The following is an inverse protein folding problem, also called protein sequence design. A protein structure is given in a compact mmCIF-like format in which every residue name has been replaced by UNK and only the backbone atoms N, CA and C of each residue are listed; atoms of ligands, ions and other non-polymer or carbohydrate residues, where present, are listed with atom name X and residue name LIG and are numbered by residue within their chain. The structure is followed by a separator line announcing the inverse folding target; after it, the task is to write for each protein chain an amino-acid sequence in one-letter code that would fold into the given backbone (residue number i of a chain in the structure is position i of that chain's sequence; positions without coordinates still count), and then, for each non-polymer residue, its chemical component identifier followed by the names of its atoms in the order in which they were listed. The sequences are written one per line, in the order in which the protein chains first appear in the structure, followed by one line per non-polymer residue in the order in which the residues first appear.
data_IF_859656667693
#
_entry.id   IF_859656667693
#
_cell.length_a   1.000
_cell.length_b   1.000
_cell.length_c   1.000
_cell.angle_alpha   90.00
_cell.angle_beta   90.00
_cell.angle_gamma   90.00
#
_symmetry.space_group_name_H-M   'P 1'
#
loop_
_entity.id
_entity.type
_entity.pdbx_description
1 polymer ?
#
# COMPACT_ATOMS: atom_id res chain seq x y z
N UNK A 1 23.51 -26.32 22.33
CA UNK A 1 22.60 -25.65 22.11
C UNK A 1 22.43 -24.98 20.53
N UNK A 2 23.63 -24.77 19.91
CA UNK A 2 23.68 -23.95 18.66
C UNK A 2 23.23 -25.54 17.15
N UNK A 3 23.82 -26.64 17.74
CA UNK A 3 23.36 -27.71 16.75
C UNK A 3 21.62 -27.67 16.43
N UNK A 4 20.87 -27.63 17.41
CA UNK A 4 19.29 -27.82 16.97
C UNK A 4 18.74 -26.56 17.06
N UNK A 5 19.77 -25.32 17.01
CA UNK A 5 18.75 -24.24 16.36
C UNK A 5 19.21 -24.45 14.51
N UNK A 6 20.02 -25.39 14.43
CA UNK A 6 20.60 -25.21 12.79
C UNK A 6 20.21 -25.90 12.14
N UNK A 7 19.39 -27.59 12.74
CA UNK A 7 19.16 -28.43 12.41
C UNK A 7 17.29 -27.99 11.80
N UNK A 8 16.89 -27.11 13.31
CA UNK A 8 15.20 -26.41 12.84
C UNK A 8 15.19 -25.44 11.62
N UNK A 9 16.44 -25.03 11.55
CA UNK A 9 16.20 -23.87 9.99
C UNK A 9 16.72 -24.87 9.02
N UNK A 10 17.38 -25.99 8.72
CA UNK A 10 16.78 -27.00 7.67
C UNK A 10 16.03 -27.16 7.26
N UNK A 11 15.53 -27.94 8.07
CA UNK A 11 13.90 -28.42 7.90
C UNK A 11 12.95 -27.83 7.91
N UNK A 12 12.85 -26.26 8.39
CA UNK A 12 12.58 -25.26 7.78
C UNK A 12 12.25 -24.89 6.26
N UNK A 13 13.30 -25.10 5.79
CA UNK A 13 13.89 -24.78 4.70
C UNK A 13 13.84 -25.78 3.72
N UNK A 14 13.97 -26.69 4.65
CA UNK A 14 12.84 -28.41 3.73
C UNK A 14 11.98 -28.16 3.24
N UNK A 15 10.99 -28.13 4.06
CA UNK A 15 9.40 -27.93 4.48
C UNK A 15 8.90 -26.95 3.56
N UNK A 16 9.92 -25.33 3.28
CA UNK A 16 9.10 -24.55 2.49
C UNK A 16 9.70 -24.67 1.01
N UNK A 17 10.56 -25.71 0.90
CA UNK A 17 10.77 -26.19 -0.50
C UNK A 17 9.94 -27.33 -1.39
N UNK A 18 9.29 -28.01 -0.34
CA UNK A 18 8.98 -29.34 -0.37
C UNK A 18 7.30 -28.33 -1.21
N UNK A 19 6.69 -27.68 0.05
CA UNK A 19 5.43 -26.83 -0.03
C UNK A 19 5.45 -26.11 -1.42
N UNK A 20 6.32 -25.02 -1.63
CA UNK A 20 6.88 -24.94 -2.93
C UNK A 20 6.81 -25.71 -4.14
N UNK A 21 7.31 -26.75 -3.87
CA UNK A 21 6.86 -27.52 -5.66
C UNK A 21 5.89 -28.28 -5.58
N UNK A 22 5.23 -28.04 -4.36
CA UNK A 22 3.91 -29.03 -4.69
C UNK A 22 2.87 -27.68 -5.47
N UNK A 23 3.30 -26.88 -4.67
CA UNK A 23 2.28 -25.44 -5.24
C UNK A 23 2.49 -25.08 -6.96
N UNK A 24 3.30 -25.19 -6.82
CA UNK A 24 3.65 -25.01 -8.29
C UNK A 24 3.52 -26.50 -9.69
N UNK A 25 3.67 -27.88 -8.51
CA UNK A 25 3.03 -28.44 -9.36
C UNK A 25 1.51 -28.57 -9.42
N UNK A 26 0.40 -28.56 -8.51
CA UNK A 26 -0.77 -28.60 -8.55
C UNK A 26 -1.00 -27.06 -9.60
N UNK A 27 -0.18 -25.55 -9.20
CA UNK A 27 -0.51 -24.64 -10.10
C UNK A 27 -0.18 -24.99 -11.84
N UNK A 28 0.60 -25.78 -11.93
CA UNK A 28 0.66 -26.36 -13.58
C UNK A 28 -0.58 -27.46 -13.76
N UNK A 29 -0.60 -28.48 -13.08
CA UNK A 29 -1.59 -29.25 -13.33
C UNK A 29 -3.09 -28.79 -13.46
N UNK A 30 -3.40 -27.66 -12.36
CA UNK A 30 -4.71 -27.01 -12.90
C UNK A 30 -4.99 -25.77 -14.35
N UNK A 31 -3.23 -25.23 -14.21
CA UNK A 31 -3.32 -24.79 -15.79
C UNK A 31 -3.45 -25.96 -17.02
N UNK A 32 -3.09 -26.70 -16.80
CA UNK A 32 -2.78 -27.52 -17.87
C UNK A 32 -4.37 -28.37 -18.08
N UNK A 33 -4.54 -29.07 -17.02
CA UNK A 33 -6.20 -29.02 -16.69
C UNK A 33 -7.16 -28.47 -17.39
N UNK A 34 -7.27 -27.19 -17.48
CA UNK A 34 -8.11 -25.91 -17.61
C UNK A 34 -7.76 -25.46 -19.48
N UNK A 35 -6.18 -26.11 -19.64
CA UNK A 35 -6.01 -26.07 -21.35
C UNK A 35 -6.77 -27.59 -22.34
N UNK A 36 -7.03 -28.51 -21.69
CA UNK A 36 -7.35 -29.71 -22.12
C UNK A 36 -8.76 -29.49 -21.96
N UNK A 37 -9.75 -29.14 -20.75
CA UNK A 37 -11.11 -28.55 -20.73
C UNK A 37 -11.90 -27.40 -21.53
N UNK A 38 -10.73 -26.93 -22.24
CA UNK A 38 -10.85 -25.75 -23.17
C UNK A 38 -10.82 -26.17 -24.94
N UNK A 39 -12.01 -27.19 -24.98
CA UNK A 39 -12.35 -27.85 -26.31
C UNK A 39 -13.30 -26.58 -27.06
N UNK A 40 -13.35 -25.46 -26.53
CA UNK A 40 -14.08 -24.27 -27.36
C UNK A 40 -13.35 -23.85 -28.07
N UNK A 41 -13.49 -23.33 -29.42
CA UNK A 41 -12.81 -22.70 -30.32
C UNK A 41 -12.68 -21.78 -29.58
N UNK A 42 -10.95 -21.25 -29.50
CA UNK A 42 -10.55 -20.06 -29.22
C UNK A 42 -11.64 -18.54 -29.92
N UNK A 43 -12.49 -18.60 -29.35
CA UNK A 43 -12.45 -16.76 -29.87
C UNK A 43 -11.56 -16.10 -29.68
N UNK A 44 -11.03 -15.52 -30.84
CA UNK A 44 -9.80 -14.71 -30.93
C UNK A 44 -10.30 -13.54 -29.98
N UNK A 45 -10.21 -13.57 -28.66
CA UNK A 45 -10.25 -11.81 -28.47
C UNK A 45 -9.59 -10.90 -28.57
N UNK A 46 -9.50 -9.96 -29.60
CA UNK A 46 -8.33 -9.14 -30.06
C UNK A 46 -8.34 -8.27 -28.75
N UNK A 47 -7.29 -8.42 -27.38
CA UNK A 47 -7.05 -7.16 -26.47
C UNK A 47 -6.54 -6.44 -27.39
N UNK A 48 -7.01 -5.03 -27.03
CA UNK A 48 -6.60 -3.57 -27.45
C UNK A 48 -5.94 -3.43 -26.20
N UNK A 49 -4.48 -3.01 -27.08
CA UNK A 49 -3.69 -2.17 -25.21
C UNK A 49 -4.24 -1.27 -24.83
N UNK A 50 -4.14 -1.30 -23.66
CA UNK A 50 -4.64 0.09 -22.74
C UNK A 50 -3.72 1.10 -22.78
N UNK A 51 -4.13 2.06 -23.84
CA UNK A 51 -2.71 3.14 -23.62
C UNK A 51 -3.10 4.05 -22.85
N UNK A 52 -2.75 4.54 -21.75
CA UNK A 52 -2.62 5.74 -20.79
C UNK A 52 -1.93 6.72 -21.26
N UNK A 53 -2.69 8.21 -21.10
CA UNK A 53 -1.84 9.42 -21.82
C UNK A 53 -0.81 9.89 -20.23
N UNK A 54 0.09 10.44 -20.40
CA UNK A 54 1.14 10.71 -19.35
C UNK A 54 0.43 12.01 -18.61
N UNK A 55 0.40 11.55 -17.18
CA UNK A 55 -0.10 12.43 -15.91
C UNK A 55 -1.67 12.15 -15.46
N UNK A 56 -2.40 11.19 -16.80
CA UNK A 56 -3.50 10.77 -16.43
C UNK A 56 -4.15 10.20 -15.41
N UNK A 57 -2.82 8.24 -15.24
CA UNK A 57 -3.53 7.28 -14.21
C UNK A 57 -2.61 6.87 -13.52
N UNK A 58 -3.00 6.91 -12.19
CA UNK A 58 -2.46 5.93 -11.42
C UNK A 58 -2.69 4.93 -10.84
N UNK A 59 -2.05 3.65 -10.82
CA UNK A 59 -2.28 2.01 -9.98
C UNK A 59 -2.03 2.39 -8.33
N UNK A 60 -2.97 1.79 -7.63
CA UNK A 60 -2.98 1.72 -6.00
C UNK A 60 -3.25 -0.19 -5.87
N UNK A 61 -2.07 -0.56 -4.92
CA UNK A 61 -2.57 -2.11 -4.64
C UNK A 61 -2.10 -1.99 -3.37
N UNK A 62 -2.71 -3.22 -2.17
CA UNK A 62 -1.64 -3.52 -1.25
C UNK A 62 -0.91 -5.19 -1.72
N UNK A 63 0.23 -4.94 -0.58
CA UNK A 63 0.83 -6.55 -0.51
C UNK A 63 1.47 -6.64 0.94
N UNK A 64 1.30 -8.04 0.67
CA UNK A 64 1.67 -8.67 2.26
C UNK A 64 2.84 -9.68 1.89
N UNK A 65 4.00 -8.54 2.58
CA UNK A 65 5.33 -8.80 2.85
C UNK A 65 6.27 -9.02 3.49
N UNK A 66 7.01 -10.50 3.96
CA UNK A 66 7.88 -10.61 5.04
C UNK A 66 9.05 -9.83 4.92
N UNK A 67 9.20 -9.71 6.69
CA UNK A 67 10.44 -9.07 6.66
C UNK A 67 11.24 -9.17 7.81
N UNK A 68 12.27 -9.01 8.36
CA UNK A 68 12.81 -8.84 9.60
C UNK A 68 12.85 -7.84 10.04
N UNK A 69 12.20 -7.08 11.14
CA UNK A 69 12.67 -5.73 11.39
C UNK A 69 12.82 -6.29 13.18
N UNK A 70 13.67 -5.43 13.65
CA UNK A 70 14.35 -5.76 15.01
C UNK A 70 14.83 -7.36 15.13
N UNK A 71 15.06 -8.02 14.40
CA UNK A 71 15.60 -9.47 14.68
C UNK A 71 14.31 -10.43 14.12
N UNK A 72 12.92 -10.02 14.25
CA UNK A 72 11.83 -10.35 14.47
C UNK A 72 11.25 -10.44 12.85
N UNK A 73 11.03 -11.69 12.70
CA UNK A 73 10.01 -12.08 11.30
C UNK A 73 8.43 -12.11 11.34
N UNK A 74 8.25 -10.91 11.05
CA UNK A 74 6.91 -10.37 10.73
C UNK A 74 6.09 -9.97 8.92
N UNK A 75 4.87 -9.94 9.20
CA UNK A 75 4.24 -9.72 7.90
C UNK A 75 3.82 -7.87 7.81
N UNK A 76 4.77 -7.53 6.47
CA UNK A 76 3.99 -5.58 7.03
C UNK A 76 3.14 -5.51 5.44
N UNK A 77 2.73 -4.41 5.68
CA UNK A 77 2.01 -4.01 4.12
C UNK A 77 2.22 -3.22 3.42
N UNK A 78 2.98 -3.38 2.06
CA UNK A 78 3.03 -2.68 1.43
C UNK A 78 1.86 -1.54 0.62
N UNK A 79 2.06 -0.93 0.72
CA UNK A 79 1.39 0.49 -0.82
C UNK A 79 1.90 0.83 -1.83
N UNK A 80 1.68 -0.21 -2.94
CA UNK A 80 2.45 0.31 -4.51
C UNK A 80 1.63 1.48 -4.92
N UNK A 81 2.28 2.08 -5.44
CA UNK A 81 1.69 2.96 -6.11
C UNK A 81 2.69 3.06 -7.46
N UNK A 82 1.58 3.01 -8.77
CA UNK A 82 2.60 2.54 -10.13
C UNK A 82 1.49 3.87 -11.32
N UNK A 83 2.43 4.99 -11.79
CA UNK A 83 1.96 5.82 -12.99
C UNK A 83 1.97 4.95 -14.21
N UNK A 84 0.85 4.94 -14.80
CA UNK A 84 0.59 3.78 -15.67
C UNK A 84 1.32 4.04 -17.40
N UNK A 85 1.17 5.25 -17.46
CA UNK A 85 2.25 6.13 -17.95
C UNK A 85 3.90 5.59 -18.41
N UNK A 86 4.48 6.31 -17.21
CA UNK A 86 5.88 6.27 -17.40
C UNK A 86 6.11 4.81 -16.66
N UNK A 87 5.99 3.76 -15.85
CA UNK A 87 5.34 2.83 -15.26
C UNK A 87 6.77 3.43 -14.17
N UNK A 88 6.74 4.64 -13.42
CA UNK A 88 7.63 5.31 -12.52
C UNK A 88 6.57 4.67 -11.08
N UNK A 89 7.00 4.32 -9.97
CA UNK A 89 6.52 3.44 -9.07
C UNK A 89 7.14 4.44 -7.63
N UNK A 90 6.19 3.92 -6.51
CA UNK A 90 6.59 4.21 -5.32
C UNK A 90 5.86 3.49 -4.23
N UNK A 91 6.69 2.65 -3.24
CA UNK A 91 6.66 2.16 -2.34
C UNK A 91 6.40 2.36 -0.74
N UNK A 92 5.73 2.52 -0.23
CA UNK A 92 5.66 2.88 1.35
C UNK A 92 5.46 1.33 1.87
N UNK A 93 5.99 0.70 3.69
CA UNK A 93 5.70 0.13 3.89
C UNK A 93 5.16 0.64 5.25
N UNK A 94 3.97 -0.64 5.54
CA UNK A 94 3.05 -0.09 7.02
C UNK A 94 3.15 -1.54 8.14
N UNK A 95 2.44 -1.14 9.35
CA UNK A 95 2.47 -2.79 10.22
C UNK A 95 0.69 -3.11 9.99
N UNK A 96 -0.17 -2.05 8.84
CA UNK A 96 -1.67 -2.55 8.84
C UNK A 96 -2.01 -1.56 7.38
N UNK A 97 -3.13 -1.49 7.10
CA UNK A 97 -3.86 -1.39 5.84
C UNK A 97 -5.16 -0.64 6.45
N UNK A 98 -4.96 0.09 7.53
CA UNK A 98 -6.04 1.23 7.85
C UNK A 98 -6.31 2.35 7.42
N UNK A 99 -7.42 3.49 7.37
CA UNK A 99 -7.56 4.70 6.28
C UNK A 99 -6.23 5.33 6.68
N UNK A 100 -5.85 5.58 7.75
CA UNK A 100 -4.68 6.77 7.81
C UNK A 100 -3.58 6.40 7.19
N UNK A 101 -3.02 4.92 7.17
CA UNK A 101 -2.24 4.82 6.45
C UNK A 101 -2.56 4.46 4.98
N UNK A 102 -3.75 4.54 4.77
CA UNK A 102 -4.07 4.54 2.96
C UNK A 102 -4.08 6.50 3.07
N UNK A 103 -3.85 7.11 3.88
CA UNK A 103 -3.62 8.58 3.47
C UNK A 103 -1.99 9.09 3.29
N UNK A 104 -1.63 8.38 4.56
CA UNK A 104 -0.16 8.84 4.53
C UNK A 104 1.00 8.08 3.43
N UNK A 105 0.41 7.31 2.75
CA UNK A 105 0.82 6.54 1.53
C UNK A 105 0.72 7.42 0.25
N UNK A 106 -0.81 8.02 0.36
CA UNK A 106 -0.94 8.66 -1.00
C UNK A 106 -0.68 10.31 -0.79
N UNK A 107 0.09 11.15 0.81
CA UNK A 107 0.75 12.19 0.99
C UNK A 107 2.00 11.82 -0.29
N UNK A 108 2.76 10.52 0.85
CA UNK A 108 4.46 10.25 0.16
C UNK A 108 4.03 10.19 -1.10
N UNK A 109 3.26 9.53 -1.79
CA UNK A 109 3.34 8.88 -3.08
C UNK A 109 3.25 10.35 -3.89
N UNK A 110 2.48 10.82 -4.18
CA UNK A 110 2.34 12.44 -4.21
C UNK A 110 3.29 13.42 -3.95
N UNK A 111 3.86 13.48 -2.98
CA UNK A 111 5.46 14.15 -2.48
C UNK A 111 6.51 13.57 -3.82
N UNK A 112 6.72 12.31 -3.66
CA UNK A 112 7.63 11.29 -4.43
C UNK A 112 7.46 11.37 -5.99
N UNK A 113 6.22 11.75 -6.72
CA UNK A 113 6.41 12.04 -8.16
C UNK A 113 6.02 13.52 -7.70
N UNK A 114 6.04 14.02 -7.30
CA UNK A 114 5.97 15.86 -7.36
C UNK A 114 4.82 16.14 -7.73
N UNK A 115 3.55 15.70 -7.83
CA UNK A 115 2.30 15.68 -8.20
C UNK A 115 1.27 14.54 -8.01
N UNK A 116 -0.45 14.64 -8.30
CA UNK A 116 -1.05 13.88 -8.40
C UNK A 116 -1.63 13.48 -9.82
N UNK A 117 -1.74 12.25 -9.98
CA UNK A 117 -2.60 12.28 -11.47
C UNK A 117 -3.95 12.68 -11.25
N UNK A 118 -4.22 12.33 -12.69
CA UNK A 118 -5.95 13.48 -12.56
C UNK A 118 -6.70 11.85 -12.15
N UNK A 119 -6.50 10.37 -12.22
CA UNK A 119 -7.04 9.42 -12.00
C UNK A 119 -6.32 8.45 -11.31
N UNK A 120 -7.05 7.49 -9.78
CA UNK A 120 -6.32 6.67 -9.12
C UNK A 120 -7.09 5.72 -8.87
N UNK A 121 -6.60 4.54 -10.05
CA UNK A 121 -7.21 3.27 -9.99
C UNK A 121 -6.97 2.13 -8.48
N UNK A 122 -8.04 1.76 -8.02
CA UNK A 122 -8.46 1.01 -6.71
C UNK A 122 -8.78 -0.31 -6.95
N UNK A 123 -8.18 -1.49 -6.47
CA UNK A 123 -8.75 -2.96 -6.23
C UNK A 123 -9.63 -3.04 -5.25
N UNK A 124 -10.78 -2.33 -5.37
CA UNK A 124 -11.88 -1.99 -4.14
C UNK A 124 -11.60 -2.34 -2.65
N UNK A 125 -10.27 -1.63 -1.91
CA UNK A 125 -9.66 -1.75 -1.00
C UNK A 125 -10.84 -1.41 0.45
N UNK A 126 -11.35 -2.09 1.15
CA UNK A 126 -12.48 -1.89 2.66
C UNK A 126 -12.33 -0.72 3.41
N UNK A 127 -10.53 -0.31 3.10
CA UNK A 127 -10.15 1.31 3.93
C UNK A 127 -10.80 2.69 2.60
N UNK A 128 -11.32 2.32 1.11
CA UNK A 128 -11.55 2.99 0.64
C UNK A 128 -13.05 2.89 0.06
N UNK A 129 -13.18 2.26 0.10
CA UNK A 129 -14.89 2.24 -0.05
C UNK A 129 -15.79 0.94 1.04
N UNK A 130 -16.79 2.01 1.05
CA UNK A 130 -17.85 1.54 1.96
C UNK A 130 -18.47 0.61 1.67
N UNK A 131 -19.35 0.31 0.13
CA UNK A 131 -19.82 -0.39 -0.40
C UNK A 131 -19.31 -0.61 -1.99
N UNK A 132 -20.25 -1.91 -1.84
CA UNK A 132 -20.08 -2.37 -3.61
C UNK A 132 -21.33 -2.29 -3.73
N UNK A 133 -21.71 -1.96 -5.11
CA UNK A 133 -23.02 -2.05 -5.71
C UNK A 133 -22.67 -2.62 -7.56
N UNK A 134 -23.71 -3.01 -7.76
CA UNK A 134 -23.60 -3.93 -9.54
C UNK A 134 -23.41 -3.27 -10.64
N UNK A 135 -22.55 -3.74 -10.86
CA UNK A 135 -21.34 -2.70 -11.93
C UNK A 135 -20.32 -2.09 -11.26
N UNK A 136 -20.41 -0.76 -12.02
CA UNK A 136 -19.03 0.40 -11.34
C UNK A 136 -19.44 0.97 -10.26
N UNK A 137 -20.56 1.10 -10.08
CA UNK A 137 -20.84 1.77 -8.81
C UNK A 137 -20.22 1.42 -7.66
N UNK A 138 -19.77 2.59 -6.65
CA UNK A 138 -19.25 2.25 -5.90
C UNK A 138 -19.31 3.41 -5.05
N UNK A 139 -19.53 2.90 -3.33
CA UNK A 139 -19.27 4.26 -2.17
C UNK A 139 -18.42 3.88 -1.95
N UNK A 140 -17.77 5.27 -1.95
CA UNK A 140 -16.22 5.76 -0.93
C UNK A 140 -16.71 6.40 -0.15
N UNK A 141 -15.82 5.79 1.08
CA UNK A 141 -15.52 6.63 2.12
C UNK A 141 -15.80 7.84 2.41
N UNK A 142 -16.51 8.28 3.00
CA UNK A 142 -16.79 10.22 3.21
C UNK A 142 -15.08 10.88 3.39
N UNK A 143 -14.19 9.74 4.48
CA UNK A 143 -12.89 10.57 4.73
C UNK A 143 -11.90 10.09 3.59
N UNK A 144 -11.86 9.33 2.82
CA UNK A 144 -11.48 9.09 1.71
C UNK A 144 -11.81 9.93 0.51
N UNK A 145 -13.38 10.65 0.38
CA UNK A 145 -13.52 11.47 -0.84
C UNK A 145 -12.89 13.03 -0.17
N UNK A 146 -12.30 12.85 0.97
CA UNK A 146 -11.71 14.42 1.22
C UNK A 146 -10.82 14.53 0.95
N UNK A 147 -9.87 13.19 0.86
CA UNK A 147 -8.35 13.00 0.31
C UNK A 147 -7.96 13.54 -1.11
N UNK A 148 -9.38 12.60 -2.28
CA UNK A 148 -9.36 12.82 -3.59
C UNK A 148 -9.73 14.90 -4.01
N UNK A 149 -10.95 14.94 -2.97
CA UNK A 149 -10.74 16.13 -3.45
C UNK A 149 -10.15 17.86 -3.27
N UNK A 150 -9.11 17.40 -2.13
CA UNK A 150 -8.29 17.88 -1.97
C UNK A 150 -7.12 17.90 -2.87
N UNK A 151 -6.48 16.77 -3.34
CA UNK A 151 -5.53 16.48 -4.64
C UNK A 151 -5.95 16.84 -5.88
N UNK A 152 -7.77 16.60 -5.91
CA UNK A 152 -8.10 16.81 -7.49
C UNK A 152 -7.92 16.01 -8.11
N UNK A 153 -7.74 14.60 -7.55
CA UNK A 153 -8.31 13.24 -8.64
C UNK A 153 -9.41 12.69 -8.56
N UNK A 154 -9.37 12.19 -9.67
CA UNK A 154 -11.01 10.98 -9.66
C UNK A 154 -10.26 9.58 -9.19
N UNK A 155 -11.05 8.86 -8.19
CA UNK A 155 -10.82 7.73 -7.86
C UNK A 155 -11.58 6.61 -8.67
N UNK A 156 -11.15 5.66 -9.27
CA UNK A 156 -12.06 4.42 -10.26
C UNK A 156 -11.71 3.32 -9.77
N UNK A 157 -12.50 2.52 -9.47
CA UNK A 157 -12.69 1.42 -9.07
C UNK A 157 -12.52 0.72 -10.44
N UNK A 158 -11.69 -0.69 -9.87
CA UNK A 158 -11.49 -1.57 -10.82
C UNK A 158 -12.48 -2.38 -10.91
N UNK A 159 -13.04 -2.81 -12.32
CA UNK A 159 -14.53 -4.00 -12.55
C UNK A 159 -14.49 -4.97 -12.08
N UNK A 160 -14.93 -5.71 -11.14
CA UNK A 160 -14.79 -7.21 -10.56
C UNK A 160 -14.71 -7.88 -11.93
N UNK A 161 -13.72 -9.15 -11.46
CA UNK A 161 -13.47 -9.70 -12.43
C UNK A 161 -12.89 -9.46 -13.91
N UNK A 162 -12.37 -8.16 -14.03
CA UNK A 162 -11.84 -7.70 -15.12
C UNK A 162 -10.55 -7.87 -15.05
N UNK A 163 -9.49 -9.24 -15.09
CA UNK A 163 -8.27 -9.38 -14.84
C UNK A 163 -7.17 -8.58 -16.14
N UNK A 164 -7.79 -8.06 -17.42
CA UNK A 164 -6.90 -6.97 -17.74
C UNK A 164 -6.70 -6.21 -17.63
N UNK A 165 -7.77 -5.22 -17.05
CA UNK A 165 -7.55 -3.84 -16.22
C UNK A 165 -6.40 -3.83 -15.01
N UNK A 166 -6.06 -5.27 -14.20
CA UNK A 166 -5.41 -5.01 -13.71
C UNK A 166 -4.13 -5.68 -14.15
N UNK A 167 -3.97 -6.75 -14.85
CA UNK A 167 -2.59 -7.52 -15.54
C UNK A 167 -1.04 -6.86 -15.06
N UNK A 168 -1.16 -5.46 -14.92
CA UNK A 168 0.18 -4.17 -15.11
C UNK A 168 0.19 -4.06 -13.65
N UNK A 169 -0.47 -3.85 -13.14
CA UNK A 169 -0.66 -3.99 -10.76
C UNK A 169 -0.10 -5.25 -10.38
N UNK A 170 -1.06 -6.44 -11.07
CA UNK A 170 -0.46 -7.68 -10.36
C UNK A 170 1.09 -8.55 -10.99
N UNK A 171 1.22 -7.94 -11.66
CA UNK A 171 2.62 -8.13 -12.38
C UNK A 171 3.99 -7.39 -11.60
N UNK A 172 3.39 -6.31 -11.34
CA UNK A 172 4.27 -5.27 -10.39
C UNK A 172 4.56 -6.10 -9.04
N UNK A 173 3.28 -6.11 -8.41
CA UNK A 173 3.40 -6.88 -7.12
C UNK A 173 4.26 -7.84 -7.36
N UNK A 174 4.30 -8.90 -7.77
CA UNK A 174 5.02 -10.24 -7.79
C UNK A 174 6.16 -9.84 -8.02
N UNK A 175 6.84 -9.06 -9.58
CA UNK A 175 7.97 -8.41 -9.16
C UNK A 175 8.77 -7.99 -8.24
N UNK A 176 7.98 -6.72 -7.78
CA UNK A 176 8.62 -6.14 -6.39
C UNK A 176 8.75 -7.00 -4.99
N UNK A 177 7.85 -8.41 -5.12
CA UNK A 177 7.94 -9.01 -3.94
C UNK A 177 9.16 -10.17 -4.66
N UNK A 178 9.57 -10.14 -5.73
CA UNK A 178 10.56 -11.04 -5.84
C UNK A 178 12.26 -10.23 -6.14
N UNK A 179 12.00 -9.02 -6.85
CA UNK A 179 13.75 -7.61 -6.48
C UNK A 179 13.97 -7.57 -5.40
N UNK A 180 12.50 -7.28 -4.30
CA UNK A 180 12.99 -6.44 -3.34
C UNK A 180 12.93 -7.57 -1.60
N UNK A 181 12.01 -8.34 -1.97
CA UNK A 181 11.31 -9.31 -0.33
C UNK A 181 12.06 -10.48 -0.70
N UNK A 182 12.67 -11.01 -1.72
CA UNK A 182 13.27 -12.37 -1.92
C UNK A 182 15.03 -11.81 -2.31
N UNK A 183 15.61 -12.65 -1.65
CA UNK A 183 15.48 -13.09 0.05
C UNK A 183 14.90 -12.44 0.83
N UNK A 184 14.39 -12.64 2.13
CA UNK A 184 13.87 -11.75 3.06
C UNK A 184 14.83 -10.65 3.45
N UNK A 185 14.28 -9.63 3.24
CA UNK A 185 15.43 -8.08 4.31
C UNK A 185 15.42 -7.87 5.52
N UNK A 186 16.42 -7.57 6.15
CA UNK A 186 16.16 -7.16 7.14
C UNK A 186 16.49 -5.64 7.97
N UNK A 187 16.06 -5.05 8.75
CA UNK A 187 15.86 -3.71 8.72
C UNK A 187 15.63 -3.37 10.57
N UNK A 188 16.33 -2.14 10.94
CA UNK A 188 15.92 -2.29 12.50
C UNK A 188 14.54 -1.60 12.69
N UNK A 189 13.96 -0.86 11.90
CA UNK A 189 12.25 -0.45 11.97
C UNK A 189 11.56 0.21 10.51
N UNK A 190 10.24 0.37 10.61
CA UNK A 190 10.20 0.65 9.55
C UNK A 190 10.71 2.29 8.78
N UNK A 191 11.08 2.87 9.55
CA UNK A 191 12.28 4.32 8.87
C UNK A 191 13.00 3.85 8.26
N UNK A 192 14.03 2.90 8.75
CA UNK A 192 15.13 2.33 7.48
C UNK A 192 14.61 1.55 6.31
N UNK A 193 13.57 0.65 6.90
CA UNK A 193 12.65 0.11 5.80
C UNK A 193 12.25 1.03 4.75
N UNK A 194 11.20 1.67 5.11
CA UNK A 194 10.80 2.86 4.18
C UNK A 194 11.73 3.59 3.20
N UNK A 195 13.19 3.96 3.81
CA UNK A 195 14.33 4.58 3.44
C UNK A 195 14.82 3.96 2.33
N UNK A 196 14.85 2.62 2.84
CA UNK A 196 15.54 1.66 1.88
C UNK A 196 14.42 1.62 0.65
N UNK A 197 13.12 1.48 1.14
CA UNK A 197 12.53 1.41 -0.34
C UNK A 197 12.04 2.47 -1.23
N UNK A 198 12.47 3.89 -0.41
CA UNK A 198 12.31 5.23 -1.57
C UNK A 198 13.79 4.77 -2.65
N UNK A 199 14.91 4.05 -1.88
CA UNK A 199 16.03 4.07 -2.98
C UNK A 199 15.83 3.12 -3.74
N UNK A 200 15.13 1.98 -4.29
CA UNK A 200 14.91 1.48 -4.68
C UNK A 200 13.77 1.41 -5.37
N UNK A 201 13.03 2.25 -5.49
CA UNK A 201 12.38 3.07 -6.18
C UNK A 201 13.15 3.66 -7.64
N UNK A 202 14.09 4.82 -6.83
CA UNK A 202 14.95 5.26 -7.79
C UNK A 202 15.39 4.41 -8.61
N UNK A 203 15.89 3.65 -8.27
CA UNK A 203 16.94 2.94 -8.92
C UNK A 203 16.57 1.89 -9.81
N UNK A 204 15.11 1.50 -9.29
CA UNK A 204 14.43 0.74 -10.02
C UNK A 204 13.81 2.05 -11.01
N UNK A 205 13.28 2.69 -11.53
CA UNK A 205 13.26 4.22 -12.47
C UNK A 205 14.47 4.02 -13.34
N UNK A 206 15.55 3.45 -13.40
CA UNK A 206 16.55 3.62 -14.21
C UNK A 206 16.45 2.46 -15.54
N UNK A 207 15.35 1.92 -14.98
CA UNK A 207 14.97 0.14 -16.36
C UNK A 207 14.73 0.59 -17.17
N UNK A 208 14.96 0.47 -18.52
CA UNK A 208 14.09 0.49 -19.67
C UNK A 208 12.71 0.12 -19.54
N UNK A 209 12.19 1.33 -20.18
CA UNK A 209 10.51 1.29 -19.71
C UNK A 209 10.04 -0.36 -20.76
N UNK A 210 9.29 -0.78 -20.51
CA UNK A 210 8.52 -2.58 -21.16
C UNK A 210 7.94 -2.35 -22.14
N UNK A 211 7.58 -1.32 -22.39
CA UNK A 211 6.58 -1.00 -24.05
C UNK A 211 6.99 0.17 -24.94
N UNK A 212 7.65 1.20 -24.41
CA UNK A 212 8.40 2.22 -25.04
C UNK A 212 9.68 1.48 -25.24
N UNK A 213 9.81 1.60 -26.23
CA UNK A 213 11.23 0.83 -26.98
C UNK A 213 12.34 2.00 -26.84
N UNK A 214 13.69 1.61 -26.65
CA UNK A 214 14.62 2.41 -26.44
C UNK A 214 14.90 3.57 -25.52
N UNK A 215 13.74 3.69 -24.84
CA UNK A 215 13.34 4.23 -24.00
C UNK A 215 13.63 3.93 -22.29
N UNK A 216 13.64 5.20 -21.01
CA UNK A 216 13.49 5.03 -19.92
C UNK A 216 12.78 4.93 -18.78
N UNK A 217 12.49 4.08 -18.05
CA UNK A 217 11.31 5.21 -16.99
C UNK A 217 11.47 6.34 -16.60
N UNK A 218 12.65 6.94 -16.60
CA UNK A 218 13.59 8.41 -15.56
C UNK A 218 13.11 9.04 -16.79
N UNK A 219 12.92 8.51 -18.16
CA UNK A 219 13.19 9.43 -19.29
C UNK A 219 11.40 10.07 -19.41
N UNK A 220 10.51 8.73 -19.38
CA UNK A 220 9.16 8.42 -19.71
C UNK A 220 8.80 10.00 -18.41
N UNK A 221 9.04 9.42 -17.37
CA UNK A 221 8.75 10.50 -16.35
C UNK A 221 9.22 11.93 -16.12
N UNK A 222 9.96 11.92 -16.97
CA UNK A 222 10.28 13.46 -16.98
C UNK A 222 9.55 14.14 -18.21
N UNK A 223 8.91 13.50 -19.04
CA UNK A 223 7.74 14.35 -19.84
C UNK A 223 6.26 14.23 -19.42
N UNK A 224 6.55 12.62 -17.91
CA UNK A 224 5.00 13.03 -17.26
C UNK A 224 4.98 14.07 -16.47
N UNK A 225 5.74 13.99 -15.58
CA UNK A 225 5.90 14.90 -14.14
C UNK A 225 5.00 16.11 -14.43
N UNK A 226 5.96 16.97 -15.87
CA UNK A 226 4.79 18.55 -15.76
C UNK A 226 3.42 18.39 -15.82
N UNK A 227 2.70 17.26 -16.20
CA UNK A 227 1.16 17.17 -16.46
C UNK A 227 0.50 16.41 -15.14
N UNK A 228 1.37 15.95 -14.35
CA UNK A 228 0.61 15.87 -12.98
C UNK A 228 0.01 17.09 -12.30
N UNK A 229 -1.11 17.32 -11.70
CA UNK A 229 -1.54 18.20 -10.62
C UNK A 229 -0.61 18.34 -9.31
N UNK A 230 0.20 19.51 -9.46
CA UNK A 230 0.24 20.27 -8.20
C UNK A 230 -0.08 20.28 -6.81
N UNK A 231 0.74 19.40 -6.10
CA UNK A 231 0.55 19.45 -4.69
C UNK A 231 1.01 20.95 -4.41
N UNK A 232 -0.48 21.61 -3.63
CA UNK A 232 -0.49 23.14 -3.03
C UNK A 232 -0.31 22.95 -1.46
N UNK A 233 -0.80 22.01 -1.38
CA UNK A 233 -0.42 21.50 0.32
C UNK A 233 -0.86 19.98 0.21
N UNK A 234 -0.08 20.07 2.01
CA UNK A 234 -0.13 18.64 2.28
C UNK A 234 -1.92 18.40 2.91
N UNK A 235 -2.03 17.19 2.46
CA UNK A 235 -3.60 16.64 2.92
C UNK A 235 -2.96 16.18 4.82
N UNK A 236 -4.00 16.98 5.64
CA UNK A 236 -4.26 16.49 6.89
C UNK A 236 -4.93 14.97 7.09
N UNK A 237 -3.83 13.85 7.12
CA UNK A 237 -4.33 12.33 7.11
C UNK A 237 -4.58 12.18 8.21
N UNK A 238 -5.33 12.42 8.91
CA UNK A 238 -5.98 11.34 10.15
C UNK A 238 -7.00 10.99 10.11
N UNK A 239 -7.30 9.59 11.04
CA UNK A 239 -8.72 9.88 11.29
C UNK A 239 -9.17 9.84 12.56
N UNK A 240 -10.15 10.46 12.45
CA UNK A 240 -10.92 11.25 14.07
C UNK A 240 -11.66 10.16 15.12
N UNK A 241 -11.73 10.04 16.62
CA UNK A 241 -12.19 9.46 17.42
C UNK A 241 -12.32 10.51 18.53
N UNK A 242 -13.40 9.69 18.91
CA UNK A 242 -13.73 10.97 20.17
C UNK A 242 -13.73 9.64 21.42
N UNK A 243 -13.24 10.37 22.36
CA UNK A 243 -12.82 9.16 23.34
C UNK A 243 -12.53 10.38 24.70
N UNK A 244 -13.28 9.59 25.67
CA UNK A 244 -13.20 9.94 27.48
C UNK A 244 -11.68 9.25 27.73
N UNK A 245 -11.08 10.33 28.49
CA UNK A 245 -10.17 10.11 29.36
C UNK A 245 -10.84 9.53 30.62
N UNK A 246 -9.91 8.80 30.81
CA UNK A 246 -10.07 8.23 32.72
C UNK A 246 -9.76 8.80 33.89
N UNK A 247 -9.79 8.88 34.69
CA UNK A 247 -10.08 9.55 35.85
C UNK A 247 -8.50 9.16 36.40
N UNK A 248 -8.19 8.06 35.59
CA UNK A 248 -5.81 7.83 35.86
C UNK A 248 -5.57 8.87 34.41
N UNK A 249 -6.39 9.96 33.78
CA UNK A 249 -5.32 10.95 32.87
C UNK A 249 -5.10 9.81 31.28
N UNK A 250 -5.58 8.91 31.15
CA UNK A 250 -5.79 8.01 30.29
C UNK A 250 -6.48 7.97 29.12
N UNK A 251 -5.79 7.72 28.07
CA UNK A 251 -6.94 7.25 26.71
C UNK A 251 -6.49 6.04 25.98
N UNK A 252 -7.46 4.90 26.03
CA UNK A 252 -6.95 3.63 25.04
C UNK A 252 -7.19 3.38 23.30
N UNK A 253 -6.16 3.84 23.14
CA UNK A 253 -5.72 3.78 21.14
C UNK A 253 -5.07 2.31 21.05
N UNK A 254 -5.69 1.67 20.19
CA UNK A 254 -5.26 0.78 19.58
C UNK A 254 -4.09 -0.49 20.55
N UNK A 255 -5.06 -0.59 21.48
CA UNK A 255 -4.86 -1.57 22.54
C UNK A 255 -3.54 -1.49 24.01
N UNK A 256 -2.79 0.56 23.08
CA UNK A 256 -1.98 1.21 24.06
C UNK A 256 -3.00 1.69 24.92
N UNK A 257 -2.11 2.83 25.53
CA UNK A 257 -2.64 3.77 26.91
C UNK A 257 -1.39 5.00 26.74
N UNK A 258 -2.26 6.17 26.33
CA UNK A 258 -1.54 7.18 26.33
C UNK A 258 -2.04 8.63 26.95
N UNK A 259 -1.31 8.86 27.72
CA UNK A 259 -1.27 10.09 28.84
C UNK A 259 -1.84 11.41 28.19
N UNK A 260 -3.24 11.90 29.42
CA UNK A 260 -3.50 13.30 29.02
C UNK A 260 -3.33 14.24 30.26
N UNK A 261 -3.08 15.34 29.99
CA UNK A 261 -3.59 16.71 31.16
C UNK A 261 -4.30 16.24 31.89
N UNK A 262 -3.86 16.28 33.41
CA UNK A 262 -4.99 15.90 34.27
C UNK A 262 -6.15 16.76 34.48
N UNK A 263 -6.07 17.87 34.00
CA UNK A 263 -7.31 18.52 33.86
C UNK A 263 -8.29 18.25 32.70
N UNK A 264 -8.09 17.52 31.69
CA UNK A 264 -8.62 16.57 31.04
C UNK A 264 -9.55 15.47 31.74
N UNK A 265 -9.53 15.30 32.93
CA UNK A 265 -9.58 14.12 33.41
C UNK A 265 -11.42 13.70 33.59
N UNK A 266 -11.92 12.99 33.29
CA UNK A 266 -13.21 12.35 32.93
C UNK A 266 -13.75 13.15 31.57
N UNK A 267 -13.22 13.50 31.22
CA UNK A 267 -13.78 14.61 30.17
C UNK A 267 -13.77 13.67 28.46
N UNK A 268 -14.78 14.26 27.56
CA UNK A 268 -14.05 14.29 26.46
C UNK A 268 -13.60 15.11 25.89
N UNK A 269 -12.54 14.07 24.67
CA UNK A 269 -11.86 14.57 23.71
C UNK A 269 -11.19 13.95 22.65
N UNK A 270 -11.31 14.72 21.44
CA UNK A 270 -11.44 14.54 20.20
C UNK A 270 -9.47 13.79 20.31
N UNK A 271 -9.44 12.67 19.23
CA UNK A 271 -8.13 11.84 19.23
C UNK A 271 -7.54 12.08 17.77
N UNK A 272 -7.00 12.72 17.17
CA UNK A 272 -6.51 12.20 15.60
C UNK A 272 -5.03 11.61 15.65
N UNK A 273 -6.02 10.46 14.80
CA UNK A 273 -4.80 9.80 14.82
C UNK A 273 -3.97 9.44 13.10
N UNK A 274 -3.06 9.74 12.51
CA UNK A 274 -2.07 9.40 11.78
C UNK A 274 -1.52 8.20 11.77
N UNK A 275 -0.58 7.73 10.67
CA UNK A 275 0.15 6.45 10.29
C UNK A 275 0.92 6.59 11.92
N UNK A 276 1.69 7.73 12.40
CA UNK A 276 2.79 7.79 13.06
C UNK A 276 2.77 8.38 14.54
N UNK A 277 1.46 9.17 14.82
CA UNK A 277 1.08 9.86 15.77
C UNK A 277 -0.57 9.90 16.17
N UNK A 278 -0.30 10.28 17.63
CA UNK A 278 -1.83 10.54 17.76
C UNK A 278 -2.15 12.11 18.53
N UNK A 279 -2.31 13.26 17.87
CA UNK A 279 -2.88 14.15 18.75
C UNK A 279 -4.46 13.60 19.70
N UNK A 280 -4.28 14.52 20.74
CA UNK A 280 -5.23 14.63 21.57
C UNK A 280 -5.81 16.41 21.44
N UNK A 281 -7.38 16.57 20.82
CA UNK A 281 -7.91 17.70 20.45
C UNK A 281 -8.92 17.92 21.59
N UNK A 282 -8.88 19.20 22.55
CA UNK A 282 -9.73 19.67 23.64
C UNK A 282 -10.03 21.33 23.01
N UNK A 283 -10.92 21.87 22.57
CA UNK A 283 -11.29 23.23 23.29
C UNK A 283 -10.29 23.54 21.69
N UNK A 284 -10.87 23.15 20.43
CA UNK A 284 -9.62 23.68 19.51
C UNK A 284 -8.18 23.48 19.96
N UNK A 285 -7.67 23.05 20.83
CA UNK A 285 -6.11 23.06 20.90
C UNK A 285 -5.46 21.42 20.72
N UNK A 286 -4.61 21.14 20.38
CA UNK A 286 -3.30 20.10 20.65
C UNK A 286 -2.76 20.26 22.10
N UNK A 287 -3.93 18.95 22.92
CA UNK A 287 -3.68 19.45 24.86
C UNK A 287 -2.34 18.13 25.26
N UNK A 288 -2.08 16.76 24.00
CA UNK A 288 -1.27 16.02 24.13
C UNK A 288 -0.85 15.70 22.41
N UNK A 289 0.35 15.04 22.28
CA UNK A 289 1.09 14.50 21.09
C UNK A 289 1.71 13.20 21.50
N UNK A 290 1.66 12.08 20.84
CA UNK A 290 2.02 10.56 21.42
C UNK A 290 2.92 10.30 20.23
N UNK A 291 3.65 9.40 20.23
CA UNK A 291 3.97 8.98 18.75
C UNK A 291 3.65 7.50 18.57
N UNK A 292 2.87 6.76 18.03
CA UNK A 292 1.72 5.92 17.85
C UNK A 292 3.00 4.62 18.60
N UNK A 293 2.36 3.69 19.04
CA UNK A 293 2.85 2.39 19.38
C UNK A 293 1.97 1.15 18.96
N UNK A 294 2.09 0.30 18.04
CA UNK A 294 1.92 -0.79 17.58
C UNK A 294 2.16 -2.18 17.93
N UNK A 295 3.21 -2.15 19.18
CA UNK A 295 2.67 -3.57 20.09
C UNK A 295 1.87 -3.40 20.71
N UNK A 296 1.58 -4.46 21.42
CA UNK A 296 0.64 -4.45 22.80
C UNK A 296 1.31 -4.40 23.75
N UNK A 297 1.01 -3.28 24.50
CA UNK A 297 1.28 -2.84 26.00
C UNK A 297 0.96 -3.41 27.21
#
# INVERSE_FOLDING_TARGET
MQSCLDANAELHNVCMNVYRSKAIKAQRFVRDWKQQASHRPATTQAFVPLAFPAGETCQFDWSHEYVILSGVLQVVKVAHFRLAYSRRMFLAAYPRETQEMVFDAHIKAFGHFGGAPKRMMYDNPKTIVDAIFVGKVRQFNRRFLTLTNHYLFEPVACTPESGWEKGQVENQVGNVREWLFTPTPRFKDFAELNAWLALRCEELSQRKHPEQIGRGIADCFAEEKPLLIPVKAIFDGYVEKTMRVSSTCLIKADHNRYSVPAEWSNRVVSVRITADRLRIVAQDRVVAEHARCYGRG
#
